data_IF_654851687301
#
_entry.id   IF_654851687301
#
_cell.length_a   1.000
_cell.length_b   1.000
_cell.length_c   1.000
_cell.angle_alpha   90.00
_cell.angle_beta   90.00
_cell.angle_gamma   90.00
#
_symmetry.space_group_name_H-M   'P 1'
#
loop_
_entity.id
_entity.type
_entity.pdbx_description
1 polymer ?
#
# COMPACT_ATOMS: atom_id res chain seq x y z
N UNK A 1 1.51 12.15 -5.12
CA UNK A 1 3.17 11.70 -4.68
C UNK A 1 3.22 10.97 -3.19
N UNK A 2 4.23 10.27 -2.95
CA UNK A 2 3.92 9.71 -2.16
C UNK A 2 5.69 9.70 -1.30
N UNK A 3 5.34 9.86 -0.35
CA UNK A 3 6.98 10.22 0.54
C UNK A 3 7.05 8.75 1.82
N UNK A 4 7.48 8.02 1.47
CA UNK A 4 7.83 6.83 2.42
C UNK A 4 9.15 7.11 3.51
N UNK A 5 8.76 7.85 4.71
CA UNK A 5 9.93 8.08 5.76
C UNK A 5 9.74 6.96 6.99
N UNK A 6 9.27 6.25 6.81
CA UNK A 6 8.52 4.83 7.45
C UNK A 6 10.23 4.47 8.42
N UNK A 7 11.16 4.57 8.20
CA UNK A 7 12.25 4.06 8.19
C UNK A 7 12.58 5.11 9.12
N UNK A 8 12.42 6.38 9.24
CA UNK A 8 13.05 7.31 9.89
C UNK A 8 12.39 7.67 11.51
N UNK A 9 12.93 8.60 12.09
CA UNK A 9 12.42 8.80 13.23
C UNK A 9 11.55 9.85 13.29
N UNK A 10 10.13 10.10 14.15
CA UNK A 10 9.21 10.90 13.75
C UNK A 10 9.89 12.32 13.50
N UNK A 11 10.71 12.87 13.89
CA UNK A 11 10.99 14.27 13.69
C UNK A 11 11.41 14.51 12.45
N UNK A 12 12.36 13.42 12.24
CA UNK A 12 13.05 13.10 10.84
C UNK A 12 11.75 13.04 9.74
N UNK A 13 11.23 12.07 9.95
CA UNK A 13 9.99 12.07 9.01
C UNK A 13 9.34 13.06 8.82
N UNK A 14 8.50 13.85 9.74
CA UNK A 14 8.13 15.47 9.86
C UNK A 14 8.95 16.60 9.06
N UNK A 15 10.09 16.51 9.02
CA UNK A 15 10.96 17.19 8.61
C UNK A 15 11.14 16.95 6.79
N UNK A 16 11.29 15.77 6.62
CA UNK A 16 11.41 15.55 5.01
C UNK A 16 9.83 15.85 4.65
N UNK A 17 8.91 15.32 5.03
CA UNK A 17 7.77 15.26 4.26
C UNK A 17 7.13 16.35 4.45
N UNK A 18 7.31 17.20 5.50
CA UNK A 18 6.80 18.84 5.24
C UNK A 18 7.29 19.40 3.67
N UNK A 19 9.15 19.15 3.95
CA UNK A 19 9.63 19.92 2.81
C UNK A 19 9.10 19.52 1.11
N UNK A 20 8.56 18.66 1.32
CA UNK A 20 8.07 17.84 0.06
C UNK A 20 6.40 18.25 -0.11
N UNK A 21 5.29 18.56 1.03
CA UNK A 21 4.57 19.14 0.72
C UNK A 21 4.83 20.88 0.54
N UNK A 22 5.75 21.26 0.98
CA UNK A 22 5.80 22.51 0.77
C UNK A 22 6.16 22.64 -0.86
N UNK A 23 7.13 21.90 -1.22
CA UNK A 23 7.66 21.98 -2.97
C UNK A 23 6.58 21.42 -3.49
N UNK A 24 5.53 20.37 -3.43
CA UNK A 24 4.30 20.25 -3.96
C UNK A 24 3.52 21.63 -4.06
N UNK A 25 2.84 22.04 -2.69
CA UNK A 25 2.09 23.19 -2.87
C UNK A 25 2.79 24.37 -3.87
N UNK A 26 3.98 24.49 -4.55
CA UNK A 26 5.19 25.49 -4.85
C UNK A 26 5.07 25.33 -6.48
N UNK A 27 4.88 23.92 -6.63
CA UNK A 27 4.72 23.39 -7.79
C UNK A 27 3.30 23.30 -8.64
N UNK A 28 2.29 23.68 -7.75
CA UNK A 28 0.94 23.52 -7.85
C UNK A 28 0.49 24.95 -8.06
N UNK A 29 1.16 25.78 -7.53
CA UNK A 29 0.88 27.03 -7.90
C UNK A 29 1.64 27.40 -8.96
N UNK A 30 2.52 27.24 -9.46
CA UNK A 30 2.96 27.60 -10.99
C UNK A 30 2.77 27.21 -11.81
N UNK A 31 2.04 25.54 -12.00
CA UNK A 31 1.55 24.92 -12.76
C UNK A 31 -0.09 24.91 -12.89
N UNK A 32 -0.69 25.15 -12.07
CA UNK A 32 -1.72 25.06 -11.91
C UNK A 32 -2.38 23.56 -11.89
N UNK A 33 -1.31 22.75 -11.92
CA UNK A 33 -1.19 21.20 -11.49
C UNK A 33 -2.13 20.70 -9.95
N UNK A 34 -2.75 20.36 -9.51
CA UNK A 34 -2.81 20.30 -8.07
C UNK A 34 -2.29 18.63 -7.71
N UNK A 35 -1.76 18.95 -6.86
CA UNK A 35 -0.87 17.68 -6.13
C UNK A 35 -1.04 17.21 -4.99
N UNK A 36 -1.61 16.23 -4.84
CA UNK A 36 -1.58 15.66 -3.36
C UNK A 36 -0.61 14.68 -3.09
N UNK A 37 -0.41 14.95 -2.24
CA UNK A 37 0.53 14.54 -1.24
C UNK A 37 0.54 13.54 0.00
N UNK A 38 0.84 12.34 -0.17
CA UNK A 38 0.80 10.94 0.62
C UNK A 38 1.88 10.91 1.43
N UNK A 39 1.72 10.30 2.85
CA UNK A 39 2.82 10.18 4.02
C UNK A 39 2.67 8.43 4.52
N UNK A 40 3.88 8.37 4.80
CA UNK A 40 3.81 7.33 5.98
C UNK A 40 4.38 7.50 7.22
N UNK A 41 3.59 6.82 8.04
CA UNK A 41 3.92 6.95 9.35
C UNK A 41 3.87 5.69 10.22
N UNK A 42 5.01 4.45 10.31
CA UNK A 42 4.94 3.46 11.17
C UNK A 42 5.36 2.06 10.36
N UNK A 43 6.33 1.30 10.48
CA UNK A 43 7.26 0.58 9.78
C UNK A 43 6.35 -0.34 9.39
N UNK A 44 5.88 -0.81 8.54
CA UNK A 44 5.69 -2.17 7.97
C UNK A 44 6.11 -2.90 7.32
N UNK A 45 7.29 -3.13 7.25
CA UNK A 45 8.46 -3.67 6.27
C UNK A 45 9.10 -2.64 4.90
N UNK A 46 9.67 -3.33 4.34
CA UNK A 46 10.48 -2.88 2.86
C UNK A 46 10.31 -3.73 2.13
N UNK A 47 9.81 -3.05 0.82
CA UNK A 47 10.49 -3.81 -0.39
C UNK A 47 8.97 -4.47 -0.52
N UNK A 48 8.68 -4.98 -1.95
CA UNK A 48 7.49 -6.12 -2.36
C UNK A 48 7.98 -7.74 -2.59
N UNK A 49 8.97 -7.80 -1.70
CA UNK A 49 9.53 -9.43 -2.05
C UNK A 49 8.83 -10.40 -1.04
N UNK A 50 9.26 -11.33 -1.52
CA UNK A 50 8.11 -12.61 -1.22
C UNK A 50 9.44 -12.46 0.67
N UNK A 51 8.51 -12.71 1.82
CA UNK A 51 9.44 -12.88 2.91
C UNK A 51 9.51 -14.17 3.60
N UNK A 52 10.20 -14.74 4.38
CA UNK A 52 10.37 -16.05 4.80
C UNK A 52 9.28 -15.68 6.35
N UNK A 53 9.40 -14.69 7.23
CA UNK A 53 8.39 -14.31 8.07
C UNK A 53 7.97 -12.85 8.23
N UNK A 54 7.36 -12.23 9.48
CA UNK A 54 7.22 -10.86 9.52
C UNK A 54 8.48 -10.53 10.09
N UNK A 55 9.15 -8.88 9.17
CA UNK A 55 9.91 -8.51 9.94
C UNK A 55 10.07 -7.82 10.96
N UNK A 56 11.48 -7.60 11.89
CA UNK A 56 11.09 -7.10 13.49
C UNK A 56 10.71 -5.91 13.43
N UNK A 57 10.26 -5.46 13.86
CA UNK A 57 9.38 -4.30 14.07
C UNK A 57 8.31 -4.00 13.46
N UNK A 58 8.05 -4.86 12.23
CA UNK A 58 6.68 -4.66 11.50
C UNK A 58 5.39 -4.84 12.06
N UNK A 59 4.81 -4.07 11.64
CA UNK A 59 3.36 -4.49 12.46
C UNK A 59 2.85 -3.47 13.91
N UNK A 60 3.83 -3.18 14.33
CA UNK A 60 4.17 -1.88 15.28
C UNK A 60 2.97 -0.97 14.45
N UNK A 61 1.45 -0.96 15.72
CA UNK A 61 0.91 -0.37 15.20
C UNK A 61 0.55 1.50 15.58
N UNK A 62 0.42 2.31 14.49
CA UNK A 62 0.62 3.74 14.62
C UNK A 62 -0.54 4.20 15.32
N UNK A 63 -0.13 5.03 16.45
CA UNK A 63 -0.77 5.61 17.96
C UNK A 63 -1.89 6.94 17.15
N UNK A 64 -3.26 6.77 17.24
CA UNK A 64 -4.02 8.05 16.74
C UNK A 64 -3.25 9.53 17.28
N UNK A 65 -2.83 9.62 18.26
CA UNK A 65 -1.95 10.94 18.46
C UNK A 65 -0.91 11.10 17.31
N UNK A 66 0.01 10.38 17.59
CA UNK A 66 0.98 10.31 16.85
C UNK A 66 0.29 10.55 15.45
N UNK A 67 -0.22 10.07 14.97
CA UNK A 67 -1.03 10.26 13.63
C UNK A 67 -1.58 11.71 13.34
N UNK A 68 -2.24 12.28 14.29
CA UNK A 68 -2.89 13.78 14.41
C UNK A 68 -1.37 14.59 14.32
N UNK A 69 -0.22 14.67 15.11
CA UNK A 69 0.77 15.09 15.26
C UNK A 69 1.62 15.36 13.96
N UNK A 70 1.61 14.24 12.95
CA UNK A 70 2.55 13.84 12.16
C UNK A 70 1.54 14.63 10.83
N UNK A 71 0.02 14.34 10.60
CA UNK A 71 -0.56 15.09 9.90
C UNK A 71 -0.68 16.30 10.04
N UNK A 72 -1.15 16.71 11.20
CA UNK A 72 -0.79 18.37 11.72
C UNK A 72 0.14 19.42 11.58
N UNK A 73 1.79 18.51 11.53
CA UNK A 73 2.73 19.37 11.49
C UNK A 73 3.25 19.37 9.52
N UNK A 74 2.60 18.14 8.97
CA UNK A 74 2.88 18.00 7.52
C UNK A 74 2.23 18.59 6.62
N UNK A 75 0.86 18.48 6.94
CA UNK A 75 0.15 19.30 6.03
C UNK A 75 -0.16 17.84 4.99
N UNK A 76 -0.01 17.22 4.79
CA UNK A 76 -0.35 16.05 3.68
C UNK A 76 -2.16 15.80 3.87
N UNK A 77 -2.09 15.53 2.05
CA UNK A 77 -3.46 15.17 1.67
C UNK A 77 -4.12 13.89 2.16
N UNK A 78 -3.28 12.73 2.36
CA UNK A 78 -3.69 11.21 2.56
C UNK A 78 -2.72 10.53 3.50
N UNK A 79 -3.22 9.68 3.98
CA UNK A 79 -2.23 9.46 5.51
C UNK A 79 -1.77 7.90 5.19
N UNK A 80 -1.04 7.35 5.54
CA UNK A 80 -0.63 5.86 5.11
C UNK A 80 -0.03 5.44 6.61
N UNK A 81 -0.98 4.89 7.66
CA UNK A 81 -0.63 4.63 9.14
C UNK A 81 -0.07 3.01 9.07
N UNK A 82 0.91 2.43 9.71
CA UNK A 82 0.57 1.19 10.37
C UNK A 82 -0.55 0.60 10.82
N UNK A 83 -0.99 -0.47 10.69
CA UNK A 83 -2.78 -1.18 11.15
C UNK A 83 -2.36 -2.60 10.54
N UNK A 84 -1.67 -3.15 11.13
CA UNK A 84 -0.89 -4.65 11.09
C UNK A 84 -1.07 -5.01 9.47
N UNK A 85 -1.12 -4.57 8.10
CA UNK A 85 -0.38 -4.90 7.43
C UNK A 85 0.94 -4.68 7.24
N UNK A 86 1.67 -5.46 6.39
CA UNK A 86 3.08 -5.93 5.78
C UNK A 86 3.16 -5.56 4.52
N UNK A 87 4.56 -5.09 4.15
CA UNK A 87 4.23 -4.94 2.33
C UNK A 87 5.28 -6.25 2.38
N UNK A 88 4.99 -6.71 1.31
CA UNK A 88 5.47 -7.89 0.51
C UNK A 88 4.56 -9.28 1.07
N UNK A 89 5.05 -10.16 0.27
CA UNK A 89 3.78 -11.73 0.92
C UNK A 89 4.91 -12.50 2.08
N UNK A 90 4.35 -12.50 3.10
CA UNK A 90 4.82 -13.11 4.18
C UNK A 90 4.32 -14.80 3.99
N UNK A 91 5.42 -16.20 4.05
CA UNK A 91 5.70 -17.13 3.95
C UNK A 91 4.85 -18.24 5.21
N UNK A 92 5.56 -17.46 6.34
CA UNK A 92 5.19 -17.57 7.38
C UNK A 92 4.71 -16.68 8.54
N UNK A 93 3.66 -17.30 9.22
CA UNK A 93 2.72 -15.84 10.23
C UNK A 93 1.12 -15.19 8.66
N UNK A 94 0.76 -14.87 9.67
CA UNK A 94 -0.79 -14.08 8.90
C UNK A 94 0.00 -12.53 9.34
N UNK A 95 -0.05 -11.77 8.36
CA UNK A 95 -0.62 -9.97 8.76
C UNK A 95 -2.30 -10.06 8.90
N UNK A 96 -2.62 -9.16 9.74
CA UNK A 96 -4.13 -8.91 9.95
C UNK A 96 -3.84 -7.39 10.18
N UNK A 97 -5.54 -6.78 10.06
CA UNK A 97 -5.94 -5.47 9.99
C UNK A 97 -6.20 -5.21 11.54
N UNK A 98 -6.17 -3.92 11.95
CA UNK A 98 -7.17 -3.50 13.15
C UNK A 98 -7.79 -2.51 12.90
N UNK A 99 -9.07 -3.33 12.58
CA UNK A 99 -10.07 -2.43 12.26
C UNK A 99 -11.13 -0.90 13.66
N UNK A 100 -10.44 -0.78 14.67
CA UNK A 100 -10.77 0.10 15.77
C UNK A 100 -9.25 0.62 15.93
N UNK A 101 -7.95 0.67 15.43
CA UNK A 101 -6.93 1.48 15.40
C UNK A 101 -7.30 2.35 13.78
N UNK A 102 -7.76 1.60 13.16
CA UNK A 102 -8.09 2.45 11.67
C UNK A 102 -9.38 3.54 11.74
N UNK A 103 -10.14 3.12 12.83
CA UNK A 103 -11.07 4.26 13.17
C UNK A 103 -10.75 5.14 14.03
N UNK A 104 -10.03 4.77 14.65
CA UNK A 104 -9.57 5.57 15.99
C UNK A 104 -8.25 6.80 15.24
N UNK A 105 -7.88 6.13 14.27
CA UNK A 105 -6.45 7.07 13.14
C UNK A 105 -7.53 7.96 12.70
N UNK A 106 -8.95 7.21 11.85
CA UNK A 106 -9.32 8.21 10.70
C UNK A 106 -10.49 9.75 11.73
N UNK A 107 -10.47 9.39 12.82
CA UNK A 107 -11.50 9.78 13.32
C UNK A 107 -10.25 11.34 14.04
N UNK A 108 -9.15 10.63 13.91
CA UNK A 108 -7.96 12.20 15.13
C UNK A 108 -7.58 12.71 13.67
N UNK A 109 -7.12 11.99 12.77
CA UNK A 109 -6.92 13.03 11.08
C UNK A 109 -7.61 13.46 10.39
N UNK A 110 -8.94 12.90 10.06
CA UNK A 110 -9.98 13.72 9.40
C UNK A 110 -9.50 13.84 7.96
N UNK A 111 -8.51 13.24 7.46
CA UNK A 111 -8.11 13.26 5.85
C UNK A 111 -8.35 11.60 5.46
N UNK A 112 -8.18 11.35 4.20
CA UNK A 112 -8.48 10.18 3.69
C UNK A 112 -7.26 8.94 4.10
N UNK A 113 -7.42 8.00 4.65
CA UNK A 113 -6.38 7.00 4.73
C UNK A 113 -6.03 5.90 3.57
N UNK A 114 -4.98 5.31 3.61
CA UNK A 114 -4.67 4.76 2.80
C UNK A 114 -3.44 3.48 3.13
N UNK A 115 -4.20 2.28 2.52
CA UNK A 115 -3.22 0.74 3.35
C UNK A 115 -2.57 0.70 2.63
N UNK A 116 -1.26 0.24 2.66
CA UNK A 116 -0.14 -0.25 2.50
C UNK A 116 0.13 -1.02 2.59
N UNK A 117 1.10 -2.49 1.89
CA UNK A 117 1.40 -3.94 2.70
C UNK A 117 -0.58 -4.65 2.56
N UNK A 118 -1.13 -4.41 1.55
CA UNK A 118 -2.18 -4.93 1.26
C UNK A 118 -2.12 -6.75 1.03
N UNK A 119 -1.11 -6.73 0.07
CA UNK A 119 -0.76 -8.53 -0.41
C UNK A 119 -0.34 -9.24 0.44
N UNK A 120 -1.26 -10.30 0.72
CA UNK A 120 -1.35 -11.49 1.36
C UNK A 120 -2.33 -11.27 2.90
N UNK A 121 -2.74 -10.18 2.53
CA UNK A 121 -4.66 -10.04 3.59
C UNK A 121 -4.95 -11.25 2.83
N UNK A 122 -6.08 -11.09 3.86
CA UNK A 122 -7.85 -12.25 3.13
C UNK A 122 -8.41 -10.80 3.07
N UNK A 123 -9.08 -11.76 2.36
CA UNK A 123 -10.71 -10.77 1.49
C UNK A 123 -11.62 -10.11 3.09
N UNK A 124 -11.39 -10.78 4.16
CA UNK A 124 -12.09 -10.22 5.29
C UNK A 124 -11.47 -9.21 5.55
N UNK A 125 -10.13 -9.72 6.12
CA UNK A 125 -9.58 -7.75 6.37
C UNK A 125 -9.49 -6.96 5.33
N UNK A 126 -9.27 -7.11 4.21
CA UNK A 126 -9.80 -5.69 3.27
C UNK A 126 -11.56 -4.96 3.21
N UNK A 127 -12.45 -6.24 3.61
CA UNK A 127 -14.20 -5.72 3.83
C UNK A 127 -13.61 -4.90 5.00
N UNK A 128 -13.05 -5.30 5.95
CA UNK A 128 -12.84 -5.07 7.56
C UNK A 128 -11.94 -3.51 7.34
N UNK A 129 -11.07 -3.63 6.49
CA UNK A 129 -10.19 -2.15 6.09
C UNK A 129 -10.99 -1.20 5.71
N UNK A 130 -12.16 -1.13 4.60
CA UNK A 130 -12.95 -0.69 3.75
C UNK A 130 -14.31 -0.13 5.10
N UNK A 131 -14.70 -0.93 5.24
CA UNK A 131 -15.59 -0.50 6.37
C UNK A 131 -15.42 0.60 7.59
N UNK A 132 -13.79 0.38 8.05
CA UNK A 132 -12.69 0.87 8.94
C UNK A 132 -12.81 2.51 8.58
N UNK A 133 -12.53 2.54 7.11
CA UNK A 133 -12.45 4.15 6.53
C UNK A 133 -11.28 4.08 6.09
N UNK A 134 -10.48 3.15 5.40
CA UNK A 134 -9.54 2.88 4.45
C UNK A 134 -10.21 3.49 2.76
N UNK A 135 -9.62 4.79 2.41
CA UNK A 135 -9.68 4.94 1.06
C UNK A 135 -9.82 4.70 -0.10
N UNK A 136 -8.00 4.33 0.48
CA UNK A 136 -7.15 4.03 -0.78
C UNK A 136 -6.70 2.34 -0.33
N UNK A 137 -6.21 1.82 -1.11
CA UNK A 137 -5.70 0.51 -0.95
C UNK A 137 -4.57 0.02 -2.11
N UNK A 138 -3.18 0.03 -1.87
CA UNK A 138 -1.98 0.01 -2.45
C UNK A 138 -1.95 -1.24 -2.70
N UNK A 139 -2.12 -2.36 -4.01
CA UNK A 139 -1.36 -3.61 -4.02
C UNK A 139 -0.51 -3.89 -5.36
N UNK A 140 0.60 -4.54 -4.91
CA UNK A 140 1.59 -4.76 -5.49
C UNK A 140 2.08 -6.37 -6.02
N UNK A 141 2.83 -6.87 -4.80
CA UNK A 141 3.15 -8.13 -4.62
C UNK A 141 2.38 -9.47 -5.16
N UNK A 142 1.33 -9.25 -4.88
CA UNK A 142 0.30 -10.28 -5.31
C UNK A 142 0.54 -10.16 -7.05
N UNK A 143 -0.04 -9.14 -7.84
CA UNK A 143 0.07 -8.98 -9.05
C UNK A 143 1.62 -9.51 -10.12
N UNK A 144 2.39 -8.89 -8.82
CA UNK A 144 3.57 -9.52 -9.61
C UNK A 144 3.74 -10.92 -9.95
N UNK A 145 3.25 -11.61 -8.07
CA UNK A 145 3.73 -12.81 -8.43
C UNK A 145 2.87 -13.59 -9.34
N UNK A 146 1.28 -13.16 -9.36
CA UNK A 146 0.46 -14.01 -10.71
C UNK A 146 1.52 -13.43 -12.07
N UNK A 147 2.16 -12.47 -12.66
CA UNK A 147 2.48 -12.50 -13.50
C UNK A 147 3.82 -12.86 -13.46
N UNK A 148 4.86 -13.28 -12.52
CA UNK A 148 5.86 -14.54 -12.62
C UNK A 148 5.39 -15.62 -12.91
N UNK A 149 4.34 -16.11 -12.19
CA UNK A 149 4.44 -17.62 -12.36
C UNK A 149 3.28 -18.10 -13.51
N UNK A 150 2.51 -17.08 -14.38
CA UNK A 150 1.89 -17.32 -15.17
C UNK A 150 3.01 -17.13 -16.52
N UNK A 151 3.91 -16.07 -16.76
CA UNK A 151 4.90 -16.52 -17.64
C UNK A 151 5.91 -17.20 -17.80
N UNK A 152 6.39 -18.24 -16.11
CA UNK A 152 6.88 -19.27 -16.02
C UNK A 152 6.07 -20.08 -16.87
N UNK A 153 5.05 -20.69 -16.45
CA UNK A 153 3.95 -21.85 -17.22
C UNK A 153 4.03 -21.32 -18.41
N UNK A 154 3.84 -20.19 -18.67
CA UNK A 154 4.14 -19.96 -20.49
C UNK A 154 4.92 -19.91 -21.26
N UNK A 155 6.23 -19.68 -20.65
CA UNK A 155 7.68 -20.65 -21.03
C UNK A 155 8.31 -21.56 -21.25
N UNK A 156 7.67 -22.44 -20.13
CA UNK A 156 7.76 -24.30 -19.74
C UNK A 156 6.89 -24.59 -20.95
N UNK A 157 5.89 -24.12 -21.10
CA UNK A 157 4.79 -24.72 -21.99
C UNK A 157 5.06 -24.58 -23.70
N UNK A 158 5.57 -23.52 -23.98
CA UNK A 158 5.55 -23.19 -25.87
C UNK A 158 7.36 -23.06 -25.46
N UNK A 159 7.91 -24.45 -25.21
CA UNK A 159 9.70 -24.00 -24.84
C UNK A 159 10.07 -23.64 -26.94
N UNK A 160 9.42 -23.86 -27.98
CA UNK A 160 9.86 -23.36 -29.20
C UNK A 160 9.15 -22.12 -29.76
N UNK A 161 8.49 -21.32 -29.11
CA UNK A 161 8.21 -19.99 -29.37
C UNK A 161 8.60 -19.04 -29.14
N UNK A 162 8.89 -18.12 -30.02
CA UNK A 162 10.18 -17.01 -29.86
C UNK A 162 9.23 -15.61 -29.84
N UNK A 163 8.13 -15.72 -30.17
CA UNK A 163 7.31 -14.54 -30.39
C UNK A 163 7.10 -13.98 -28.65
N UNK A 164 7.24 -12.58 -28.60
CA UNK A 164 7.57 -11.93 -26.44
C UNK A 164 5.93 -11.61 -26.78
N UNK A 165 4.61 -11.57 -27.89
CA UNK A 165 3.59 -11.37 -27.55
C UNK A 165 2.84 -12.61 -27.02
N UNK A 166 2.95 -13.45 -27.39
CA UNK A 166 2.45 -15.10 -26.71
C UNK A 166 2.83 -15.32 -25.80
N UNK A 167 4.32 -15.41 -25.64
CA UNK A 167 4.81 -15.84 -23.94
C UNK A 167 4.45 -14.78 -23.03
N UNK A 168 4.12 -13.50 -23.24
CA UNK A 168 3.83 -12.23 -22.21
C UNK A 168 2.16 -12.42 -22.23
N UNK A 169 1.25 -12.89 -22.85
CA UNK A 169 -0.24 -12.62 -22.70
C UNK A 169 -0.91 -13.24 -21.45
N UNK A 170 -0.40 -14.87 -21.52
CA UNK A 170 -0.58 -15.22 -19.88
C UNK A 170 -0.71 -14.46 -18.80
N UNK A 171 0.26 -13.86 -18.50
CA UNK A 171 1.05 -13.11 -17.90
C UNK A 171 -0.21 -11.67 -17.63
N UNK A 172 -0.10 -10.80 -18.63
CA UNK A 172 -1.05 -10.06 -18.83
C UNK A 172 -2.36 -10.36 -18.15
N UNK A 173 -3.27 -11.43 -18.72
CA UNK A 173 -4.49 -12.09 -18.61
C UNK A 173 -4.23 -12.23 -16.84
N UNK A 174 -3.32 -13.03 -16.60
CA UNK A 174 -3.14 -13.56 -15.28
C UNK A 174 -3.29 -11.99 -13.78
N UNK A 175 -2.64 -10.63 -14.41
CA UNK A 175 -2.57 -9.93 -13.94
C UNK A 175 -3.68 -8.98 -13.70
N UNK A 176 -4.75 -9.28 -14.93
CA UNK A 176 -5.58 -8.28 -14.97
C UNK A 176 -6.65 -9.31 -14.16
N UNK A 177 -6.90 -10.91 -13.93
CA UNK A 177 -7.51 -11.28 -13.17
C UNK A 177 -7.73 -10.69 -11.63
N UNK A 178 -6.36 -10.84 -11.25
CA UNK A 178 -5.64 -10.17 -9.86
C UNK A 178 -6.53 -8.89 -9.58
N UNK A 179 -6.17 -7.96 -10.39
CA UNK A 179 -6.79 -6.65 -10.75
C UNK A 179 -8.56 -6.83 -10.23
N UNK A 180 -9.12 -7.35 -10.99
CA UNK A 180 -10.61 -7.27 -11.13
C UNK A 180 -11.62 -8.22 -9.76
N UNK A 181 -10.87 -8.70 -9.67
CA UNK A 181 -10.68 -9.26 -8.29
C UNK A 181 -10.97 -8.44 -7.28
N UNK A 182 -9.76 -8.00 -7.17
CA UNK A 182 -9.54 -7.01 -5.70
C UNK A 182 -10.63 -5.67 -6.59
N UNK A 183 -10.66 -5.36 -7.17
CA UNK A 183 -11.30 -3.94 -7.93
C UNK A 183 -13.20 -4.46 -7.39
N UNK A 184 -13.19 -5.80 -8.05
CA UNK A 184 -14.74 -6.50 -7.04
C UNK A 184 -14.88 -6.30 -5.38
N UNK A 185 -13.83 -6.45 -4.97
CA UNK A 185 -13.64 -7.15 -3.30
C UNK A 185 -13.88 -5.34 -2.74
N UNK A 186 -13.35 -4.38 -3.25
CA UNK A 186 -13.06 -3.44 -2.83
C UNK A 186 -14.28 -2.39 -2.83
N UNK A 187 -15.14 -2.67 -4.00
CA UNK A 187 -16.77 -2.09 -4.40
C UNK A 187 -17.23 -3.20 -3.58
N UNK A 188 -17.46 -4.24 -3.29
CA UNK A 188 -18.50 -4.86 -2.72
C UNK A 188 -19.40 -5.57 -3.55
N UNK A 189 -19.11 -5.53 -5.07
CA UNK A 189 -19.55 -6.26 -6.52
C UNK A 189 -18.88 -8.22 -6.36
N UNK A 190 -20.26 -8.60 -6.40
CA UNK A 190 -20.16 -10.46 -6.33
C UNK A 190 -20.24 -10.62 -7.65
#
# INVERSE_FOLDING_TARGET
>A
VIIDGAQLNFDENVKITKQCVEYAREVTKTTGRDILVEAELGYIGSGSDIKESIPDGAGILTKPEDAKRFVDATGIDMFAPSVGSIHGIVKVGKPHIHPDVIIAIKEAVGIPLVLHGGSGLSDDDFVKAVEAGISVIHINSEIRLAFRDAIQKSVEANRDEINPSKLLQPAVDAMEEVIEARLKLFNGIK
#
